data_IF_111633693951
#
_entry.id   IF_111633693951
#
_cell.length_a   1.000
_cell.length_b   1.000
_cell.length_c   1.000
_cell.angle_alpha   90.00
_cell.angle_beta   90.00
_cell.angle_gamma   90.00
#
_symmetry.space_group_name_H-M   'P 1'
#
loop_
_entity.id
_entity.type
_entity.pdbx_description
1 polymer ?
#
# COMPACT_ATOMS: atom_id res chain seq x y z
N UNK A 1 -16.73 -11.71 -10.40
CA UNK A 1 -17.94 -11.31 -10.82
C UNK A 1 -19.06 -11.35 -9.19
N UNK A 2 -18.31 -11.89 -8.40
CA UNK A 2 -18.93 -12.08 -7.22
C UNK A 2 -18.81 -11.61 -5.87
N UNK A 3 -18.46 -10.49 -6.14
CA UNK A 3 -17.44 -9.56 -4.68
C UNK A 3 -18.67 -8.85 -4.16
N UNK A 4 -19.81 -8.21 -4.80
CA UNK A 4 -20.81 -7.27 -3.91
C UNK A 4 -22.38 -7.93 -4.36
N UNK A 5 -22.61 -9.23 -4.10
CA UNK A 5 -24.17 -9.18 -4.04
C UNK A 5 -24.18 -9.22 -2.37
N UNK A 6 -24.48 -8.24 -2.17
CA UNK A 6 -24.55 -7.63 -0.46
C UNK A 6 -25.71 -8.18 -0.29
N UNK A 7 -25.66 -9.36 0.69
CA UNK A 7 -26.61 -10.23 1.63
C UNK A 7 -27.63 -9.27 2.02
N UNK A 8 -28.59 -7.95 1.19
CA UNK A 8 -29.23 -7.26 1.65
C UNK A 8 -29.90 -6.97 0.33
N UNK A 9 -29.50 -6.71 -0.99
CA UNK A 9 -30.25 -6.00 -2.29
C UNK A 9 -29.57 -4.44 -2.28
N UNK A 10 -29.42 -3.86 -1.51
CA UNK A 10 -28.67 -2.50 -1.44
C UNK A 10 -27.49 -2.27 -2.29
N UNK A 11 -27.93 -0.96 -2.86
CA UNK A 11 -26.15 -0.42 -3.69
C UNK A 11 -25.24 0.07 -2.49
N UNK A 12 -24.28 -0.06 -2.87
CA UNK A 12 -23.24 0.54 -2.35
C UNK A 12 -23.06 1.94 -2.03
N UNK A 13 -23.08 2.53 -0.42
CA UNK A 13 -23.14 3.66 0.05
C UNK A 13 -21.82 4.37 -0.21
N UNK A 14 -21.68 6.02 -0.44
CA UNK A 14 -20.00 6.37 -0.78
C UNK A 14 -18.95 5.83 0.37
N UNK A 15 -19.56 5.56 1.73
CA UNK A 15 -18.52 4.92 2.54
C UNK A 15 -18.10 3.72 2.35
N UNK A 16 -19.27 2.49 1.94
CA UNK A 16 -18.49 1.32 1.29
C UNK A 16 -17.78 1.44 0.07
N UNK A 17 -17.97 2.46 -0.51
CA UNK A 17 -17.08 2.83 -2.10
C UNK A 17 -15.42 3.39 -1.59
N UNK A 18 -15.39 3.97 -0.48
CA UNK A 18 -14.47 4.48 0.14
C UNK A 18 -13.51 3.95 0.64
N UNK A 19 -14.12 3.04 1.42
CA UNK A 19 -13.90 1.89 1.96
C UNK A 19 -13.15 0.33 1.56
N UNK A 20 -14.06 0.27 -0.06
CA UNK A 20 -13.23 -0.35 -1.30
C UNK A 20 -12.00 0.21 -1.82
N UNK A 21 -12.28 1.38 -2.15
CA UNK A 21 -10.90 2.21 -2.45
C UNK A 21 -9.92 2.14 -1.78
N UNK A 22 -10.03 2.27 -0.26
CA UNK A 22 -9.02 2.14 0.65
C UNK A 22 -8.18 0.84 0.39
N UNK A 23 -9.25 -0.42 0.95
CA UNK A 23 -9.06 -1.63 0.69
C UNK A 23 -8.17 -2.16 -0.26
N UNK A 24 -8.00 -1.60 -1.79
CA UNK A 24 -7.36 -1.79 -2.92
C UNK A 24 -6.11 -1.06 -3.00
N UNK A 25 -5.86 0.29 -1.90
CA UNK A 25 -4.46 0.87 -2.40
C UNK A 25 -4.23 0.21 -1.19
N UNK A 26 -4.44 -0.05 -0.04
CA UNK A 26 -3.62 -0.60 1.17
C UNK A 26 -3.10 -2.31 1.29
N UNK A 27 -2.16 -2.27 0.75
CA UNK A 27 -1.52 -3.65 0.59
C UNK A 27 -0.27 -3.39 1.36
N UNK A 28 0.27 -4.64 1.46
CA UNK A 28 1.05 -5.63 2.23
C UNK A 28 2.49 -4.31 2.20
N UNK A 29 2.73 -2.96 1.14
CA UNK A 29 3.32 -2.28 0.66
C UNK A 29 4.17 -1.15 1.72
N UNK A 30 2.86 -0.71 2.46
CA UNK A 30 3.06 -0.08 3.72
C UNK A 30 4.03 -0.25 4.55
N UNK A 31 4.19 -1.58 4.92
CA UNK A 31 5.32 -2.18 5.83
C UNK A 31 6.75 -1.55 5.76
N UNK A 32 6.75 -1.43 4.28
CA UNK A 32 8.09 -1.30 3.92
C UNK A 32 8.24 0.47 3.46
N UNK A 33 7.83 0.62 2.83
CA UNK A 33 7.46 2.13 2.53
C UNK A 33 8.18 3.11 2.92
N UNK A 34 7.88 3.39 4.51
CA UNK A 34 8.21 4.44 5.42
C UNK A 34 9.83 4.18 5.30
N UNK A 35 10.07 3.04 5.87
CA UNK A 35 11.87 2.74 5.85
C UNK A 35 12.68 3.18 4.05
N UNK A 36 11.74 2.35 3.40
CA UNK A 36 12.67 2.63 1.75
C UNK A 36 12.55 4.20 1.61
N UNK A 37 11.62 5.00 1.68
CA UNK A 37 11.81 6.41 2.04
C UNK A 37 12.82 7.28 2.56
N UNK A 38 12.66 6.74 3.85
CA UNK A 38 13.78 7.45 5.09
C UNK A 38 14.90 7.00 4.62
N UNK A 39 15.19 5.83 4.19
CA UNK A 39 17.14 5.56 3.26
C UNK A 39 17.36 6.04 2.61
N UNK A 40 16.38 6.33 1.58
CA UNK A 40 16.92 6.78 0.56
C UNK A 40 16.54 8.63 0.22
N UNK A 41 15.99 9.18 1.41
CA UNK A 41 15.96 10.40 1.28
C UNK A 41 15.69 11.66 2.42
N UNK A 42 15.76 10.75 3.10
CA UNK A 42 15.42 10.94 4.86
C UNK A 42 14.54 11.40 5.41
N UNK A 43 14.43 12.67 5.94
CA UNK A 43 13.21 12.93 6.11
C UNK A 43 12.25 13.52 5.16
N UNK A 44 12.83 14.63 4.10
CA UNK A 44 12.23 14.70 3.21
C UNK A 44 11.30 14.16 2.53
N UNK A 45 11.88 12.76 2.95
CA UNK A 45 10.75 11.95 2.32
C UNK A 45 9.29 11.78 2.66
N UNK A 46 8.38 12.78 3.59
CA UNK A 46 7.42 13.15 3.81
C UNK A 46 6.63 14.54 2.75
N UNK A 47 7.69 15.10 1.84
CA UNK A 47 7.09 15.83 1.02
C UNK A 47 6.92 14.98 -0.21
N UNK A 48 7.91 13.45 -0.65
CA UNK A 48 7.43 12.83 -1.47
C UNK A 48 5.85 12.25 -1.40
N UNK A 49 5.22 11.88 0.01
CA UNK A 49 3.97 11.33 -0.44
C UNK A 49 3.17 12.30 -0.38
N UNK A 50 3.29 13.79 -0.02
CA UNK A 50 2.13 15.07 -1.04
C UNK A 50 2.54 14.67 -2.37
N UNK A 51 3.81 15.12 -2.66
CA UNK A 51 4.22 14.55 -4.43
C UNK A 51 3.15 12.91 -5.19
N UNK A 52 3.58 12.18 -4.49
CA UNK A 52 2.91 11.01 -4.61
C UNK A 52 1.08 10.79 -4.41
N UNK A 53 0.48 11.53 -3.77
CA UNK A 53 -0.39 11.74 -3.52
C UNK A 53 -1.10 12.91 -4.64
N UNK A 54 -0.64 14.06 -4.82
CA UNK A 54 -1.14 15.24 -5.89
C UNK A 54 -0.73 14.44 -7.13
N UNK A 55 -0.19 13.66 -7.82
CA UNK A 55 -0.10 13.09 -8.94
C UNK A 55 -1.44 11.95 -9.05
N UNK A 56 -1.37 11.03 -8.23
CA UNK A 56 -2.41 10.05 -7.95
C UNK A 56 -3.83 10.67 -7.66
N UNK A 57 -4.36 11.87 -7.39
CA UNK A 57 -5.42 12.49 -7.37
C UNK A 57 -5.71 13.09 -8.75
N UNK A 58 -4.56 13.98 -8.91
CA UNK A 58 -4.66 14.29 -10.44
C UNK A 58 -5.59 13.09 -11.48
N UNK A 59 -4.51 11.93 -11.31
CA UNK A 59 -5.58 11.23 -12.51
C UNK A 59 -6.71 10.61 -11.70
N UNK A 60 -6.84 10.40 -10.12
CA UNK A 60 -8.04 9.98 -9.78
C UNK A 60 -9.41 10.96 -10.18
N UNK A 61 -8.62 12.45 -10.43
CA UNK A 61 -9.89 13.13 -10.68
C UNK A 61 -10.50 13.17 -12.32
N UNK A 62 -9.51 12.64 -13.39
CA UNK A 62 -9.48 12.50 -14.68
C UNK A 62 -10.20 11.62 -14.87
N UNK A 63 -10.17 10.46 -13.98
CA UNK A 63 -10.88 8.86 -14.09
C UNK A 63 -12.26 8.85 -13.43
N UNK A 64 -12.45 9.98 -12.28
CA UNK A 64 -13.39 10.03 -12.40
C UNK A 64 -14.76 10.82 -13.05
N UNK A 65 -14.42 12.08 -14.03
CA UNK A 65 -15.14 12.49 -14.69
C UNK A 65 -14.72 11.52 -16.10
N UNK A 66 -14.36 10.87 -16.38
CA UNK A 66 -14.59 9.89 -17.28
C UNK A 66 -15.55 8.70 -16.79
N UNK A 67 -15.46 8.53 -15.74
CA UNK A 67 -16.04 7.19 -14.68
C UNK A 67 -17.60 7.88 -14.71
N UNK A 68 -18.15 9.01 -14.61
CA UNK A 68 -19.41 9.61 -14.88
C UNK A 68 -20.33 9.83 -15.46
N UNK A 69 -19.18 10.09 -16.81
CA UNK A 69 -19.60 9.85 -18.15
C UNK A 69 -19.78 8.37 -18.76
N UNK A 70 -19.38 7.79 -18.95
CA UNK A 70 -19.91 6.01 -18.67
C UNK A 70 -20.03 5.07 -17.70
N UNK A 71 -20.84 5.94 -16.55
CA UNK A 71 -21.36 5.22 -15.25
C UNK A 71 -22.17 3.87 -15.83
N UNK A 72 -22.19 3.64 -16.46
CA UNK A 72 -23.34 2.63 -17.39
C UNK A 72 -22.37 1.13 -17.45
N UNK A 73 -21.31 1.53 -17.76
CA UNK A 73 -20.20 0.73 -17.95
C UNK A 73 -19.36 -0.21 -17.20
N UNK A 74 -19.24 -1.48 -16.98
CA UNK A 74 -18.29 -2.08 -15.63
C UNK A 74 -16.95 -2.46 -16.78
N UNK A 75 -16.39 -2.14 -15.52
CA UNK A 75 -14.36 -2.50 -15.53
C UNK A 75 -13.81 -1.49 -16.29
N UNK A 76 -14.49 -0.11 -16.23
CA UNK A 76 -14.02 1.13 -17.41
C UNK A 76 -12.84 1.22 -17.56
N UNK A 77 -11.82 0.94 -16.61
CA UNK A 77 -10.47 1.40 -16.56
C UNK A 77 -10.02 0.92 -17.44
N UNK A 78 -10.38 -0.86 -17.28
CA UNK A 78 -9.57 -1.55 -18.51
C UNK A 78 -10.24 -1.23 -19.92
N UNK A 79 -11.40 -1.03 -20.37
CA UNK A 79 -12.10 -0.59 -21.55
C UNK A 79 -11.84 0.36 -21.95
N UNK A 80 -11.41 1.34 -21.28
CA UNK A 80 -11.57 2.73 -21.32
C UNK A 80 -11.54 2.93 -22.92
N UNK A 81 -10.19 2.87 -23.24
CA UNK A 81 -9.27 2.88 -24.55
C UNK A 81 -10.26 2.21 -25.79
N UNK A 82 -10.83 0.84 -25.48
CA UNK A 82 -12.14 0.17 -26.46
C UNK A 82 -12.90 1.04 -26.84
N UNK A 83 -13.59 1.85 -25.67
CA UNK A 83 -14.75 2.66 -26.13
C UNK A 83 -14.27 3.67 -26.57
N UNK A 84 -13.40 4.81 -26.25
CA UNK A 84 -13.21 6.26 -26.93
C UNK A 84 -12.23 6.00 -28.27
N UNK A 85 -11.36 5.16 -28.39
CA UNK A 85 -10.25 4.86 -29.29
C UNK A 85 -10.58 3.97 -30.38
N UNK A 86 -10.08 2.55 -29.85
CA UNK A 86 -10.07 1.58 -31.34
C UNK A 86 -10.13 0.28 -30.33
N UNK A 87 -10.39 -0.91 -30.66
CA UNK A 87 -9.82 -2.64 -30.38
C UNK A 87 -8.22 -2.84 -30.10
N UNK A 88 -7.18 -2.04 -30.95
CA UNK A 88 -6.18 -2.20 -30.54
C UNK A 88 -5.19 -1.16 -29.57
N UNK A 89 -5.75 0.12 -29.63
CA UNK A 89 -5.36 1.00 -27.77
C UNK A 89 -5.94 0.34 -26.43
N UNK A 90 -7.33 -0.70 -26.60
CA UNK A 90 -8.01 -1.32 -26.08
C UNK A 90 -7.24 -2.19 -25.50
N UNK A 91 -6.51 -3.31 -26.59
CA UNK A 91 -5.05 -4.64 -26.06
C UNK A 91 -4.35 -3.74 -25.51
N UNK A 92 -3.79 -2.83 -25.93
CA UNK A 92 -2.45 -1.98 -25.22
C UNK A 92 -2.90 -2.01 -23.31
N UNK A 93 -3.80 -1.28 -23.14
CA UNK A 93 -4.39 -0.89 -22.38
C UNK A 93 -4.73 -1.83 -21.34
N UNK A 94 -5.40 -2.62 -21.57
CA UNK A 94 -6.02 -4.23 -20.93
C UNK A 94 -5.10 -4.82 -20.66
N UNK A 95 -3.81 -5.33 -21.86
CA UNK A 95 -2.75 -6.16 -21.19
C UNK A 95 -1.35 -5.57 -20.40
N UNK A 96 -1.65 -3.87 -20.49
CA UNK A 96 -0.53 -3.74 -19.74
C UNK A 96 -1.23 -3.11 -17.89
N UNK A 97 -2.84 -3.08 -17.95
CA UNK A 97 -3.34 -3.26 -16.42
C UNK A 97 -3.10 -4.94 -16.02
N UNK A 98 -3.32 -5.74 -16.66
CA UNK A 98 -3.17 -7.38 -16.54
C UNK A 98 -1.84 -7.59 -16.33
N UNK A 99 -0.95 -7.06 -17.09
CA UNK A 99 0.71 -6.97 -16.53
C UNK A 99 0.79 -6.51 -14.52
N UNK A 100 0.60 -4.82 -14.81
CA UNK A 100 0.41 -4.43 -13.61
C UNK A 100 -0.24 -5.18 -12.34
N UNK A 101 -1.28 -6.00 -12.69
CA UNK A 101 -2.18 -6.62 -11.41
C UNK A 101 -1.46 -7.91 -10.98
N UNK A 102 -0.98 -8.68 -12.08
CA UNK A 102 -0.46 -9.89 -11.94
C UNK A 102 1.51 -9.84 -11.26
N UNK A 103 2.06 -8.34 -11.06
CA UNK A 103 3.18 -8.40 -10.70
C UNK A 103 2.70 -8.08 -9.03
N UNK A 104 1.57 -7.65 -8.68
CA UNK A 104 1.67 -7.54 -7.24
C UNK A 104 1.09 -8.81 -6.77
N UNK A 105 0.96 -9.99 -7.08
CA UNK A 105 0.64 -10.96 -6.43
C UNK A 105 2.15 -11.73 -6.07
N UNK A 106 2.97 -11.94 -6.39
CA UNK A 106 4.58 -12.12 -5.99
C UNK A 106 4.94 -11.04 -4.89
N UNK A 107 4.90 -10.15 -5.32
CA UNK A 107 5.20 -8.97 -4.45
C UNK A 107 4.65 -8.62 -2.94
N UNK A 108 3.28 -9.00 -2.69
CA UNK A 108 2.31 -9.71 -1.59
C UNK A 108 2.96 -10.72 -1.23
N UNK A 109 3.15 -11.95 -1.82
CA UNK A 109 3.55 -13.13 -1.44
C UNK A 109 5.25 -13.29 -0.68
N UNK A 110 5.93 -12.43 -1.16
CA UNK A 110 7.54 -11.97 -0.91
C UNK A 110 7.61 -10.70 -0.25
N UNK A 111 6.51 -9.96 0.54
CA UNK A 111 6.81 -9.07 1.73
C UNK A 111 6.07 -10.61 2.80
N UNK A 112 4.96 -10.96 2.44
CA UNK A 112 4.27 -11.86 3.76
C UNK A 112 5.72 -12.88 4.20
N UNK A 113 6.60 -13.68 3.44
CA UNK A 113 7.60 -14.56 3.15
C UNK A 113 8.56 -13.41 4.12
N UNK A 114 8.83 -12.73 3.92
CA UNK A 114 9.69 -11.67 4.39
C UNK A 114 9.51 -11.23 6.29
N UNK A 115 8.51 -11.09 6.32
CA UNK A 115 7.80 -10.64 7.34
C UNK A 115 7.58 -12.13 8.45
N UNK A 116 7.57 -12.66 7.78
CA UNK A 116 7.32 -14.36 8.43
C UNK A 116 8.48 -15.31 8.65
N UNK A 117 9.36 -15.04 7.72
CA UNK A 117 11.14 -15.45 7.68
C UNK A 117 11.33 -14.79 9.38
N UNK A 118 11.47 -13.10 9.80
CA UNK A 118 11.78 -12.28 10.42
C UNK A 118 10.81 -13.22 12.11
N UNK A 119 9.77 -13.05 11.91
CA UNK A 119 9.34 -14.04 12.96
C UNK A 119 9.60 -15.39 13.75
N UNK A 120 10.21 -15.73 12.58
CA UNK A 120 10.83 -17.25 12.84
C UNK A 120 12.10 -16.94 12.52
N UNK A 121 13.61 -16.92 13.56
CA UNK A 121 14.66 -16.88 12.71
C UNK A 121 15.47 -18.07 12.24
N UNK A 122 15.15 -19.10 12.65
CA UNK A 122 15.74 -20.60 12.33
C UNK A 122 15.43 -20.68 10.73
N UNK A 123 13.96 -20.27 10.17
CA UNK A 123 13.93 -20.35 8.85
C UNK A 123 14.10 -19.48 7.97
N UNK A 124 15.04 -18.09 8.38
CA UNK A 124 15.20 -16.72 7.92
C UNK A 124 16.69 -17.10 7.43
N UNK A 125 16.97 -17.83 7.77
CA UNK A 125 18.42 -18.32 7.28
C UNK A 125 18.48 -19.11 6.28
N UNK A 126 17.46 -19.77 6.08
CA UNK A 126 17.42 -21.19 4.82
C UNK A 126 16.58 -20.55 3.98
N UNK A 127 15.47 -19.20 3.90
CA UNK A 127 15.04 -18.71 2.86
C UNK A 127 15.91 -17.13 2.22
N UNK A 128 16.78 -16.88 3.10
CA UNK A 128 17.33 -15.56 2.46
C UNK A 128 18.80 -15.80 2.92
N UNK A 129 19.89 -15.26 1.87
CA UNK A 129 20.92 -15.10 2.05
C UNK A 129 21.37 -13.68 1.62
N UNK A 130 22.03 -12.89 2.32
CA UNK A 130 22.53 -11.38 2.03
C UNK A 130 21.12 -10.61 1.13
N UNK A 131 19.98 -10.55 1.90
CA UNK A 131 19.12 -10.01 1.48
C UNK A 131 18.45 -10.44 0.25
N UNK A 132 18.54 -11.53 -0.33
CA UNK A 132 18.54 -12.09 -1.51
C UNK A 132 17.44 -13.35 -0.83
N UNK A 133 16.52 -13.67 -2.02
CA UNK A 133 15.78 -15.09 -1.74
C UNK A 133 16.68 -16.36 -2.27
N UNK A 134 16.81 -16.94 -1.44
CA UNK A 134 17.39 -18.59 -1.34
C UNK A 134 16.51 -19.20 -2.73
N UNK A 135 17.32 -20.24 -3.03
CA UNK A 135 15.81 -21.34 -4.30
C UNK A 135 15.27 -21.82 -3.32
N UNK A 136 15.18 -22.18 -2.58
CA UNK A 136 14.47 -22.38 -1.01
C UNK A 136 13.36 -21.70 -1.03
N UNK A 137 13.59 -20.19 -0.47
CA UNK A 137 12.67 -19.18 -0.27
C UNK A 137 12.23 -18.90 -1.60
N UNK A 138 12.72 -18.63 -2.95
CA UNK A 138 11.91 -18.67 -4.17
C UNK A 138 10.66 -19.63 -4.27
N UNK A 139 11.02 -21.09 -3.64
CA UNK A 139 9.67 -21.99 -3.79
C UNK A 139 8.61 -21.72 -3.24
N UNK A 140 9.27 -21.21 -2.04
CA UNK A 140 8.12 -21.17 -0.65
C UNK A 140 7.28 -19.79 -1.32
N UNK A 141 7.86 -18.62 -1.90
CA UNK A 141 6.70 -17.72 -2.22
C UNK A 141 5.80 -18.47 -3.32
N UNK A 142 6.54 -19.27 -4.15
CA UNK A 142 6.16 -20.03 -5.32
C UNK A 142 4.61 -20.63 -4.96
N UNK A 143 4.90 -21.52 -3.68
CA UNK A 143 3.83 -22.31 -3.13
C UNK A 143 2.81 -21.41 -2.58
N UNK A 144 3.20 -20.25 -2.12
CA UNK A 144 1.97 -20.05 -1.51
C UNK A 144 1.50 -18.68 -2.42
N UNK A 145 1.68 -18.23 -3.27
CA UNK A 145 1.02 -17.63 -4.75
C UNK A 145 -0.21 -19.06 -5.06
N UNK A 146 0.43 -20.27 -5.06
CA UNK A 146 -0.52 -21.42 -5.56
C UNK A 146 -1.59 -21.53 -4.66
N UNK A 147 -1.25 -21.27 -3.08
CA UNK A 147 -2.40 -21.24 -2.53
C UNK A 147 -3.29 -19.78 -2.41
N UNK A 148 -2.46 -19.07 -2.36
CA UNK A 148 -3.58 -17.65 -2.44
C UNK A 148 -4.47 -18.06 -3.78
N UNK A 149 -4.13 -18.74 -5.16
CA UNK A 149 -5.23 -19.09 -6.14
C UNK A 149 -5.71 -20.22 -5.68
N UNK A 150 -5.26 -21.05 -4.68
CA UNK A 150 -6.62 -22.11 -4.47
C UNK A 150 -7.63 -21.38 -3.07
N UNK A 151 -6.87 -20.46 -2.61
CA UNK A 151 -8.20 -19.58 -1.62
C UNK A 151 -8.88 -18.50 -2.31
N UNK A 152 -8.32 -18.09 -3.39
CA UNK A 152 -9.64 -17.64 -4.65
C UNK A 152 -10.66 -17.96 -5.00
N UNK A 153 -9.77 -19.64 -5.81
CA UNK A 153 -11.14 -20.18 -6.25
C UNK A 153 -11.92 -20.82 -5.49
N UNK A 154 -11.75 -21.09 -4.26
CA UNK A 154 -12.34 -21.91 -3.53
C UNK A 154 -13.40 -20.99 -2.53
N UNK A 155 -12.77 -19.83 -1.99
CA UNK A 155 -12.50 -19.26 -1.01
C UNK A 155 -13.72 -18.10 -1.21
N UNK A 156 -13.36 -17.56 -2.04
CA UNK A 156 -14.22 -16.25 -2.65
C UNK A 156 -15.62 -15.63 -2.18
N UNK A 157 -16.75 -16.67 -1.23
CA UNK A 157 -17.45 -16.63 -0.63
C UNK A 157 -16.55 -16.33 0.83
N UNK A 158 -16.75 -16.87 1.32
CA UNK A 158 -15.58 -16.83 2.60
C UNK A 158 -14.73 -15.41 2.53
N UNK A 159 -13.80 -15.24 1.55
CA UNK A 159 -13.49 -13.55 1.53
C UNK A 159 -14.31 -12.54 0.68
N UNK A 160 -15.15 -12.83 0.17
CA UNK A 160 -16.62 -11.61 0.43
C UNK A 160 -16.71 -11.24 1.89
N UNK A 161 -17.56 -12.36 2.74
CA UNK A 161 -17.75 -12.05 3.73
C UNK A 161 -16.50 -11.13 5.03
N UNK A 162 -15.28 -11.87 4.74
CA UNK A 162 -14.05 -11.39 5.36
C UNK A 162 -13.49 -9.91 4.70
N UNK A 163 -14.10 -10.01 3.91
CA UNK A 163 -13.59 -8.19 3.22
C UNK A 163 -14.16 -7.02 4.23
N UNK A 164 -15.32 -6.67 4.68
CA UNK A 164 -15.44 -5.84 5.69
C UNK A 164 -14.73 -5.88 6.76
N UNK A 165 -14.24 -6.59 7.25
CA UNK A 165 -13.62 -6.68 8.76
C UNK A 165 -11.83 -6.84 8.30
N UNK A 166 -11.22 -7.22 7.37
CA UNK A 166 -10.20 -6.97 6.58
C UNK A 166 -9.69 -5.51 6.43
N UNK A 167 -10.86 -5.11 5.98
CA UNK A 167 -10.56 -3.94 5.38
C UNK A 167 -10.38 -2.38 6.48
N UNK A 168 -11.50 -3.06 7.52
CA UNK A 168 -11.26 -2.21 8.86
C UNK A 168 -9.73 -2.64 9.40
N UNK A 169 -9.35 -3.34 9.26
CA UNK A 169 -7.63 -4.45 9.72
C UNK A 169 -6.94 -3.38 9.19
N UNK A 170 -6.67 -3.77 7.81
CA UNK A 170 -5.89 -3.00 7.37
C UNK A 170 -6.01 -1.24 7.19
N UNK A 171 -6.81 -0.64 7.67
CA UNK A 171 -6.89 0.54 8.18
C UNK A 171 -6.21 1.05 9.53
N UNK A 172 -6.95 -0.05 10.71
CA UNK A 172 -6.62 0.37 11.52
C UNK A 172 -5.07 -0.02 12.43
N UNK A 173 -4.43 -1.16 11.32
CA UNK A 173 -3.28 -1.61 12.59
C UNK A 173 -2.08 -0.29 11.83
N UNK A 174 -2.20 0.04 10.45
CA UNK A 174 -1.25 1.19 10.33
C UNK A 174 -1.66 2.68 10.94
N UNK A 175 -2.81 3.02 11.17
CA UNK A 175 -3.27 4.15 11.58
C UNK A 175 -2.92 4.34 13.51
N UNK A 176 -2.96 3.08 14.32
CA UNK A 176 -2.74 2.69 15.58
C UNK A 176 -0.94 2.25 15.18
N UNK A 177 -0.58 1.66 15.01
CA UNK A 177 1.38 1.34 14.81
C UNK A 177 1.96 3.09 14.46
N UNK A 178 1.03 3.94 13.81
CA UNK A 178 1.99 5.18 13.73
C UNK A 178 1.40 5.97 15.08
N UNK A 179 0.19 6.05 15.06
CA UNK A 179 -0.35 6.64 16.80
C UNK A 179 0.85 6.13 17.91
N UNK A 180 1.20 4.93 17.91
CA UNK A 180 2.13 4.18 19.23
C UNK A 180 2.99 4.09 18.87
N UNK A 181 3.89 4.47 17.77
CA UNK A 181 5.47 5.03 17.73
C UNK A 181 5.45 6.28 18.13
N UNK A 182 4.26 6.70 17.77
CA UNK A 182 4.46 8.57 17.87
C UNK A 182 4.77 8.76 20.01
N UNK A 183 3.74 7.77 19.99
CA UNK A 183 3.90 7.86 21.75
C UNK A 183 4.96 7.08 22.44
N UNK A 184 5.24 6.16 22.15
CA UNK A 184 6.38 5.29 22.70
C UNK A 184 7.70 5.91 22.73
N UNK A 185 8.14 6.62 21.70
CA UNK A 185 9.34 7.13 21.37
C UNK A 185 9.27 8.41 20.37
N UNK A 186 9.31 9.65 20.54
CA UNK A 186 9.44 10.58 19.55
C UNK A 186 10.61 11.35 19.40
N UNK A 187 11.77 11.41 18.52
CA UNK A 187 13.05 12.42 18.68
C UNK A 187 12.63 13.33 17.47
N UNK A 188 12.38 14.56 17.86
CA UNK A 188 12.14 16.10 16.91
C UNK A 188 13.29 15.70 15.98
N UNK A 189 14.56 16.03 16.84
CA UNK A 189 16.00 16.22 16.36
C UNK A 189 16.34 15.26 15.14
N UNK A 190 15.63 14.27 14.61
CA UNK A 190 15.95 13.16 13.59
C UNK A 190 15.44 14.16 12.30
N UNK A 191 14.53 15.12 12.56
CA UNK A 191 13.62 15.58 11.32
C UNK A 191 15.10 16.50 10.43
N UNK A 192 15.95 16.87 11.61
CA UNK A 192 17.40 18.03 11.08
C UNK A 192 18.91 17.80 11.77
N UNK A 193 18.53 16.91 12.44
CA UNK A 193 20.10 15.94 13.33
C UNK A 193 21.14 15.76 12.05
N UNK A 194 20.75 14.66 11.19
CA UNK A 194 21.83 14.91 9.78
C UNK A 194 22.27 15.97 8.81
N UNK A 195 23.20 16.12 9.17
CA UNK A 195 23.46 17.68 8.26
C UNK A 195 22.57 19.01 8.46
N UNK A 196 21.93 18.94 9.93
CA UNK A 196 21.08 20.18 10.06
C UNK A 196 20.14 20.71 9.21
N UNK A 197 19.51 19.97 8.16
CA UNK A 197 18.66 19.93 7.39
C UNK A 197 17.75 19.18 6.99
N UNK A 198 16.10 19.02 7.22
CA UNK A 198 15.42 17.89 6.29
C UNK A 198 16.07 17.31 5.40
N UNK A 199 16.51 17.63 4.43
CA UNK A 199 16.76 16.88 2.91
C UNK A 199 18.38 16.51 3.24
N UNK A 200 18.73 15.77 3.65
CA UNK A 200 20.33 15.84 4.26
C UNK A 200 21.08 15.05 2.57
N UNK A 201 20.21 14.88 1.82
CA UNK A 201 20.81 13.47 0.21
C UNK A 201 20.36 14.96 -0.79
N UNK A 202 19.42 16.12 -0.66
CA UNK A 202 19.02 16.85 -1.72
C UNK A 202 17.66 16.79 -1.89
N UNK A 203 16.95 18.01 -2.22
CA UNK A 203 15.67 18.26 -2.35
C UNK A 203 15.28 17.37 -3.64
N UNK A 204 16.11 17.16 -4.36
CA UNK A 204 15.98 16.50 -5.57
C UNK A 204 15.49 14.93 -5.35
N UNK A 205 16.04 14.47 -3.96
CA UNK A 205 15.26 13.22 -3.87
C UNK A 205 14.34 12.99 -3.30
N UNK A 206 14.00 13.78 -2.82
CA UNK A 206 12.34 13.70 -2.62
C UNK A 206 11.57 13.55 -3.81
N UNK A 207 11.92 13.96 -5.15
CA UNK A 207 11.62 13.46 -6.21
C UNK A 207 11.54 12.25 -6.47
N UNK A 208 13.06 12.40 -6.78
CA UNK A 208 13.29 10.73 -7.37
C UNK A 208 12.23 9.98 -6.17
N UNK A 209 12.42 9.90 -4.73
CA UNK A 209 12.23 8.76 -4.39
C UNK A 209 10.01 8.42 -4.78
N UNK A 210 9.63 9.20 -5.17
CA UNK A 210 8.05 9.38 -5.63
C UNK A 210 8.07 7.67 -6.16
N UNK A 211 9.17 8.04 -7.31
CA UNK A 211 9.40 6.97 -8.14
C UNK A 211 9.55 5.26 -7.68
N UNK A 212 11.12 6.09 -6.95
CA UNK A 212 12.40 4.55 -6.95
C UNK A 212 12.26 3.82 -5.63
N UNK A 213 11.43 4.88 -4.78
CA UNK A 213 10.73 4.25 -2.90
C UNK A 213 9.28 3.66 -3.26
N UNK A 214 8.63 3.30 -4.77
CA UNK A 214 7.21 2.98 -4.73
C UNK A 214 6.48 3.59 -4.73
N UNK A 215 6.82 4.94 -3.82
CA UNK A 215 5.58 6.09 -3.27
C UNK A 215 4.01 6.36 -3.88
N UNK A 216 4.58 6.38 -5.36
CA UNK A 216 3.16 6.87 -6.12
C UNK A 216 2.99 5.49 -6.28
N UNK A 217 3.15 4.58 -6.32
CA UNK A 217 2.53 3.29 -6.53
C UNK A 217 1.58 2.67 -5.79
N UNK A 218 2.05 3.31 -4.18
CA UNK A 218 1.75 2.63 -2.78
C UNK A 218 0.25 3.25 -3.08
N UNK A 219 -0.61 4.36 -4.24
CA UNK A 219 -1.51 4.90 -4.13
C UNK A 219 -2.24 4.24 -5.15
N UNK A 220 -1.78 3.75 -6.12
CA UNK A 220 -2.42 2.56 -7.33
C UNK A 220 -3.15 1.51 -5.98
N UNK A 221 -4.67 1.43 -7.09
CA UNK A 221 -5.59 0.81 -6.22
C UNK A 221 -6.98 1.66 -6.61
N UNK A 222 -6.94 2.45 -6.33
CA UNK A 222 -8.37 3.89 -6.40
C UNK A 222 -9.28 3.55 -7.69
N UNK A 223 -8.25 2.78 -8.86
CA UNK A 223 -9.67 2.83 -10.06
C UNK A 223 -10.40 1.68 -9.80
N UNK A 224 -9.74 0.69 -8.91
CA UNK A 224 -11.14 -0.21 -8.85
C UNK A 224 -12.14 -0.20 -8.20
N UNK A 225 -12.64 1.27 -8.05
CA UNK A 225 -14.09 2.01 -7.28
C UNK A 225 -14.31 1.77 -8.95
N UNK A 226 -13.88 2.06 -9.91
CA UNK A 226 -14.43 1.86 -11.52
C UNK A 226 -14.89 0.89 -12.24
N UNK A 227 -14.95 -0.30 -11.57
CA UNK A 227 -14.81 -1.85 -11.81
C UNK A 227 -16.80 -1.51 -11.40
N UNK A 228 -17.00 -0.92 -10.28
CA UNK A 228 -18.23 -1.38 -9.75
C UNK A 228 -18.71 0.02 -9.99
N UNK A 229 -18.84 0.87 -10.62
CA UNK A 229 -19.88 2.07 -11.66
C UNK A 229 -21.00 1.74 -11.12
N UNK A 230 -21.81 0.98 -11.65
CA UNK A 230 -22.87 0.37 -12.29
C UNK A 230 -23.88 0.18 -11.31
N UNK A 231 -23.17 -0.39 -10.26
CA UNK A 231 -23.69 -1.02 -8.59
C UNK A 231 -24.04 0.36 -7.71
N UNK A 232 -23.13 1.10 -7.88
CA UNK A 232 -23.03 2.23 -6.91
C UNK A 232 -24.36 3.03 -6.80
N UNK A 233 -24.94 3.64 -5.76
CA UNK A 233 -25.69 4.79 -5.06
C UNK A 233 -25.19 5.89 -6.04
N UNK A 234 -26.37 6.61 -7.01
CA UNK A 234 -25.62 7.95 -7.45
C UNK A 234 -24.39 8.03 -7.75
N UNK A 235 -23.94 7.23 -8.95
CA UNK A 235 -22.42 7.06 -9.50
C UNK A 235 -22.00 8.46 -9.43
N UNK A 236 -22.39 9.24 -10.37
CA UNK A 236 -22.36 10.93 -10.86
C UNK A 236 -21.90 11.57 -9.52
N UNK A 237 -22.24 11.11 -8.38
CA UNK A 237 -21.63 11.88 -7.29
C UNK A 237 -20.50 11.30 -6.93
N UNK A 238 -21.14 9.92 -6.00
CA UNK A 238 -20.05 8.66 -5.53
C UNK A 238 -18.55 8.18 -5.92
N UNK A 239 -19.28 8.24 -7.34
CA UNK A 239 -17.54 7.81 -8.08
C UNK A 239 -16.67 8.90 -7.54
N UNK A 240 -16.66 10.22 -8.09
CA UNK A 240 -15.63 11.33 -7.87
C UNK A 240 -14.93 11.58 -6.35
N UNK A 241 -15.97 11.45 -5.61
CA UNK A 241 -15.67 11.12 -4.11
C UNK A 241 -15.24 10.36 -3.71
N UNK A 242 -15.12 9.11 -3.98
CA UNK A 242 -14.57 7.93 -3.39
C UNK A 242 -13.59 7.79 -4.14
N UNK A 243 -12.84 8.15 -5.27
CA UNK A 243 -11.63 7.89 -5.88
C UNK A 243 -10.96 9.07 -4.99
N UNK A 244 -11.24 10.64 -4.57
CA UNK A 244 -10.38 10.75 -4.44
C UNK A 244 -9.82 11.02 -2.77
N UNK A 245 -11.28 10.51 -1.88
CA UNK A 245 -11.82 10.34 -0.77
C UNK A 245 -10.72 8.92 -0.12
N UNK A 246 -10.41 8.31 -1.15
CA UNK A 246 -9.49 7.04 -0.56
C UNK A 246 -8.41 7.51 -1.08
N UNK A 247 -7.92 8.23 -1.98
CA UNK A 247 -6.79 8.97 -1.57
C UNK A 247 -6.00 9.45 -0.79
N UNK A 248 -7.02 10.91 -0.42
CA UNK A 248 -6.95 11.50 0.74
C UNK A 248 -6.94 10.92 2.14
N UNK A 249 -7.46 9.83 2.21
CA UNK A 249 -7.38 8.45 3.74
C UNK A 249 -5.99 7.90 3.10
N UNK A 250 -5.55 7.39 2.34
CA UNK A 250 -4.21 6.97 2.19
C UNK A 250 -3.31 8.21 2.79
N UNK A 251 -3.14 8.91 2.07
CA UNK A 251 -2.41 10.25 2.75
C UNK A 251 -2.05 10.38 3.68
N UNK A 252 -3.04 10.61 4.42
CA UNK A 252 -3.01 10.91 5.86
C UNK A 252 -2.62 9.79 6.72
N UNK A 253 -2.94 8.62 6.57
CA UNK A 253 -2.27 7.14 7.20
C UNK A 253 -0.78 7.51 6.81
N UNK A 254 0.16 6.80 5.28
CA UNK A 254 0.82 7.04 5.30
C UNK A 254 1.90 8.25 5.56
N UNK A 255 1.15 9.61 5.73
CA UNK A 255 1.89 10.65 5.98
C UNK A 255 2.07 10.78 7.72
N UNK A 256 1.44 9.73 8.80
CA UNK A 256 1.16 9.48 9.56
C UNK A 256 2.38 8.81 10.19
N UNK A 257 2.47 7.13 9.01
CA UNK A 257 3.52 6.36 9.18
C UNK A 257 4.85 6.81 8.77
N UNK A 258 5.33 7.86 7.78
CA UNK A 258 6.09 8.29 7.60
C UNK A 258 6.96 8.74 8.39
N UNK A 259 5.94 9.89 9.27
CA UNK A 259 6.48 10.97 10.43
C UNK A 259 6.80 9.68 11.76
N UNK A 260 5.88 8.88 12.16
CA UNK A 260 6.59 8.21 13.38
C UNK A 260 7.24 7.19 13.10
N UNK A 261 7.48 6.63 12.17
CA UNK A 261 9.11 6.02 11.50
C UNK A 261 9.92 6.78 11.79
N UNK A 262 10.06 8.10 11.12
CA UNK A 262 10.93 8.94 11.58
C UNK A 262 11.52 9.38 12.77
N UNK A 263 10.26 9.85 13.57
CA UNK A 263 10.26 10.47 15.01
C UNK A 263 10.66 9.04 16.05
N UNK A 264 10.29 8.15 15.46
CA UNK A 264 10.46 6.71 16.59
C UNK A 264 12.11 5.96 16.56
N UNK A 265 12.75 6.26 15.54
CA UNK A 265 14.11 5.69 15.52
C UNK A 265 15.06 6.39 16.50
N UNK A 266 15.40 6.02 17.24
CA UNK A 266 17.00 5.94 17.84
C UNK A 266 17.90 7.02 17.18
N UNK A 267 18.59 8.34 17.33
CA UNK A 267 18.89 9.00 17.18
C UNK A 267 20.46 8.51 16.76
N UNK A 268 20.86 7.24 18.06
CA UNK A 268 22.51 6.46 17.35
C UNK A 268 22.66 5.75 15.91
N UNK A 269 20.84 5.36 15.56
CA UNK A 269 20.98 4.57 14.40
C UNK A 269 21.13 5.14 12.87
N UNK A 270 20.88 6.36 12.94
CA UNK A 270 21.05 7.40 12.09
C UNK A 270 22.76 8.34 12.24
N UNK A 271 23.60 8.19 13.12
CA UNK A 271 24.68 8.69 13.36
C UNK A 271 25.52 8.72 12.05
N UNK A 272 25.25 8.06 11.00
CA UNK A 272 26.15 7.26 9.52
C UNK A 272 25.24 7.56 8.68
N UNK A 273 24.00 8.35 9.22
CA UNK A 273 23.11 8.70 8.21
C UNK A 273 21.92 7.65 7.52
N UNK A 274 20.70 8.18 7.37
CA UNK A 274 19.84 7.38 6.73
C UNK A 274 19.79 5.94 5.77
N UNK A 275 20.75 6.38 5.00
CA UNK A 275 21.53 5.48 4.33
C UNK A 275 21.71 4.25 5.30
N UNK A 276 22.37 4.29 6.55
CA UNK A 276 23.06 3.17 6.91
C UNK A 276 21.94 2.63 7.49
N UNK A 277 20.73 2.39 7.45
CA UNK A 277 19.66 1.61 8.38
C UNK A 277 19.44 0.59 7.14
N UNK A 278 19.62 -0.76 8.10
CA UNK A 278 19.13 -1.80 8.12
C UNK A 278 18.37 -2.82 8.33
N UNK A 279 16.90 -2.43 8.15
CA UNK A 279 15.87 -3.25 8.78
C UNK A 279 15.23 -4.14 7.57
N UNK A 280 15.12 -5.57 7.89
CA UNK A 280 14.62 -6.69 7.02
C UNK A 280 12.99 -6.54 6.90
N UNK A 281 12.41 -6.41 8.31
CA UNK A 281 11.23 -6.53 8.78
C UNK A 281 10.59 -4.93 9.55
N UNK A 282 10.90 -3.51 8.54
CA UNK A 282 11.58 -2.22 8.90
C UNK A 282 10.24 -2.05 10.43
N UNK A 283 9.15 -1.73 9.95
CA UNK A 283 8.23 -1.91 11.63
C UNK A 283 7.64 -2.90 12.93
N UNK A 284 8.11 -3.94 12.10
CA UNK A 284 8.21 -4.85 13.22
C UNK A 284 9.49 -4.90 14.00
N UNK A 285 10.61 -4.59 13.38
CA UNK A 285 11.89 -3.91 14.15
C UNK A 285 11.55 -3.65 15.33
N UNK A 286 11.28 -1.96 14.29
CA UNK A 286 11.44 -1.21 15.40
C UNK A 286 9.99 -0.95 16.27
N UNK A 287 9.29 -1.80 16.18
CA UNK A 287 8.40 -2.40 17.32
C UNK A 287 8.61 -2.67 18.58
N UNK A 288 9.69 -3.97 18.36
CA UNK A 288 10.75 -4.80 18.97
C UNK A 288 11.62 -3.69 19.88
N UNK A 289 12.69 -3.02 19.08
CA UNK A 289 13.32 -1.94 19.75
C UNK A 289 12.44 -1.58 20.74
N UNK A 290 11.69 -0.66 20.16
CA UNK A 290 11.17 0.42 21.41
C UNK A 290 10.28 -0.76 22.34
N UNK A 291 10.37 -1.61 22.48
CA UNK A 291 9.92 -2.76 23.70
C UNK A 291 8.50 -3.30 23.49
N UNK A 292 7.57 -2.68 22.02
CA UNK A 292 6.03 -3.18 22.03
C UNK A 292 5.94 -3.72 21.11
N UNK A 293 6.77 -4.97 22.12
CA UNK A 293 6.18 -6.66 21.16
C UNK A 293 4.73 -7.13 20.90
N UNK A 294 3.80 -6.84 21.46
CA UNK A 294 2.50 -6.77 20.97
C UNK A 294 2.23 -6.45 19.44
N UNK A 295 2.71 -4.85 19.01
CA UNK A 295 2.58 -4.16 18.28
C UNK A 295 3.26 -5.31 16.98
N UNK A 296 4.60 -5.63 17.35
CA UNK A 296 5.43 -6.43 15.97
C UNK A 296 4.81 -7.54 15.92
N UNK A 297 4.04 -8.45 17.08
CA UNK A 297 2.90 -9.60 16.51
C UNK A 297 1.74 -9.26 15.28
N UNK A 298 1.19 -7.96 15.96
CA UNK A 298 0.39 -8.11 15.35
C UNK A 298 0.52 -7.56 13.51
N UNK A 299 1.91 -6.56 13.49
CA UNK A 299 2.69 -6.51 12.52
C UNK A 299 2.55 -7.50 11.60
N UNK A 300 3.32 -8.70 12.22
CA UNK A 300 3.91 -10.05 11.74
C UNK A 300 2.16 -10.95 11.41
N UNK A 301 1.53 -10.65 11.84
CA UNK A 301 -0.10 -11.52 11.21
C UNK A 301 -0.90 -10.38 10.04
N UNK A 302 -0.68 -8.90 9.94
CA UNK A 302 -1.02 -8.08 8.86
C UNK A 302 -0.19 -8.39 7.12
N UNK A 303 0.87 -8.80 7.73
CA UNK A 303 1.86 -8.97 6.45
C UNK A 303 1.41 -9.94 6.03
#
# INVERSE_FOLDING_TARGET
MAFIESSSGKQPSLFSAIAIGVGCIVGSGWLFASYKASKFAGPVAIGSWVIGALLALMIALLLAEIATFYSKETGLFARLLTITHNGDFGFINASSNWFATIITIPAEAEASIQYLAQAFPKISNSVFNNDHFTHLGIAVVCLLMVFYGFLNYWGIKLLAKANNTITVFKLTVPALTAIIFMAASFHPENFSSYHGTIAPYGYDKMFTAVVTCGIFYSFYGFSMITVFSKELKNPQRNIPLALAGSVLICLVIYLMLQISFIGAIEPSEIIGGWHTLDFTSPLAQLAIILGINWIAVVLYVDA
#
